data_IF_737710299560
#
_entry.id   IF_737710299560
#
_cell.length_a   1.000
_cell.length_b   1.000
_cell.length_c   1.000
_cell.angle_alpha   90.00
_cell.angle_beta   90.00
_cell.angle_gamma   90.00
#
_symmetry.space_group_name_H-M   'P 1'
#
loop_
_entity.id
_entity.type
_entity.pdbx_description
1 polymer ?
#
# COMPACT_ATOMS: atom_id res chain seq x y z
N UNK A 1 -35.35 2.02 -19.44
CA UNK A 1 -34.23 2.78 -18.25
C UNK A 1 -34.42 2.21 -17.19
N UNK A 2 -33.50 1.36 -16.46
CA UNK A 2 -33.49 0.86 -15.13
C UNK A 2 -33.07 1.66 -14.20
N UNK A 3 -33.67 1.73 -13.30
CA UNK A 3 -33.62 2.83 -12.06
C UNK A 3 -31.92 2.69 -11.29
N UNK A 4 -30.85 3.26 -11.18
CA UNK A 4 -29.66 2.85 -10.55
C UNK A 4 -30.33 3.08 -9.57
N UNK A 5 -31.10 2.96 -8.45
CA UNK A 5 -31.49 2.64 -6.73
C UNK A 5 -31.57 1.27 -6.53
N UNK A 6 -31.75 0.38 -8.03
CA UNK A 6 -31.92 -1.28 -7.54
C UNK A 6 -30.60 -1.99 -7.35
N UNK A 7 -29.47 -1.28 -7.48
CA UNK A 7 -28.51 -2.19 -6.94
C UNK A 7 -28.14 -2.99 -5.78
N UNK A 8 -28.46 -4.41 -5.85
CA UNK A 8 -28.08 -4.81 -4.72
C UNK A 8 -26.73 -4.78 -4.06
N UNK A 9 -26.33 -4.28 -2.97
CA UNK A 9 -25.29 -4.16 -2.44
C UNK A 9 -24.55 -5.86 -2.66
N UNK A 10 -23.18 -5.11 -3.05
CA UNK A 10 -22.22 -6.65 -3.36
C UNK A 10 -22.25 -7.52 -2.45
N UNK A 11 -23.20 -8.80 -2.17
CA UNK A 11 -23.12 -9.75 -1.15
C UNK A 11 -21.41 -9.63 -0.52
N UNK A 12 -21.82 -9.92 0.71
CA UNK A 12 -20.12 -10.01 1.11
C UNK A 12 -19.45 -11.61 0.87
N UNK A 13 -18.74 -11.51 0.02
CA UNK A 13 -18.46 -12.53 -0.91
C UNK A 13 -17.57 -13.38 0.14
N UNK A 14 -18.04 -14.00 0.33
CA UNK A 14 -17.05 -15.27 1.47
C UNK A 14 -16.17 -15.88 1.07
N UNK A 15 -14.97 -15.15 1.11
CA UNK A 15 -13.79 -15.80 0.81
C UNK A 15 -12.79 -16.14 2.23
N UNK A 16 -14.00 -16.67 2.93
CA UNK A 16 -13.48 -17.95 3.55
C UNK A 16 -12.32 -18.76 3.12
N UNK A 17 -10.89 -18.78 3.08
CA UNK A 17 -10.01 -19.76 3.70
C UNK A 17 -8.54 -19.50 2.36
N UNK A 18 -8.84 -18.55 1.07
CA UNK A 18 -7.81 -18.16 0.63
C UNK A 18 -6.47 -17.39 0.81
N UNK A 19 -5.43 -18.02 1.80
CA UNK A 19 -4.24 -16.98 1.97
C UNK A 19 -4.05 -16.31 0.62
N UNK A 20 -4.23 -15.21 -0.06
CA UNK A 20 -4.08 -14.36 -1.26
C UNK A 20 -2.44 -13.80 -0.62
N UNK A 21 -1.27 -14.32 -1.84
CA UNK A 21 -0.11 -13.63 -1.36
C UNK A 21 -0.33 -11.90 -1.17
N UNK A 22 0.64 -11.78 -0.62
CA UNK A 22 0.38 -9.45 -0.35
C UNK A 22 0.91 -9.28 -1.79
N UNK A 23 0.74 -8.78 -2.81
CA UNK A 23 0.61 -8.65 -3.86
C UNK A 23 1.90 -7.06 -3.67
N UNK A 24 1.20 -6.19 -2.42
CA UNK A 24 1.87 -4.94 -1.98
C UNK A 24 1.67 -4.65 -0.81
N UNK A 25 3.02 -4.28 -0.04
CA UNK A 25 2.59 -3.58 1.12
C UNK A 25 3.74 -2.19 1.23
N UNK A 26 2.85 -1.31 2.27
CA UNK A 26 3.90 -0.25 3.02
C UNK A 26 4.48 -0.33 4.10
N UNK A 27 6.00 -0.45 4.28
CA UNK A 27 6.31 -0.43 5.25
C UNK A 27 6.65 0.90 6.17
N UNK A 28 6.50 0.53 7.20
CA UNK A 28 6.59 2.02 8.35
C UNK A 28 7.73 2.75 8.05
N UNK A 29 9.00 1.89 7.36
CA UNK A 29 9.75 2.49 6.90
C UNK A 29 9.61 3.75 5.90
N UNK A 30 8.51 3.73 5.17
CA UNK A 30 8.54 4.63 4.12
C UNK A 30 8.23 3.92 2.68
N UNK A 31 8.73 2.14 2.68
CA UNK A 31 8.89 1.84 1.56
C UNK A 31 7.67 0.80 1.27
N UNK A 32 7.73 0.58 -0.21
CA UNK A 32 6.88 -0.45 -0.77
C UNK A 32 7.47 -1.89 -1.27
N UNK A 33 7.09 -2.67 -0.35
CA UNK A 33 7.53 -4.18 -0.76
C UNK A 33 5.96 -4.86 -1.76
N UNK A 34 6.28 -5.73 -2.73
CA UNK A 34 5.94 -7.00 -2.97
C UNK A 34 6.16 -8.56 -2.44
N UNK A 35 5.27 -8.88 -3.10
CA UNK A 35 5.44 -10.30 -2.96
C UNK A 35 6.66 -10.83 -3.55
N UNK A 36 7.70 -11.62 -2.38
CA UNK A 36 9.03 -12.09 -3.41
C UNK A 36 8.80 -12.89 -4.49
N UNK A 37 7.64 -13.70 -4.60
CA UNK A 37 7.58 -14.85 -5.45
C UNK A 37 7.43 -14.01 -7.05
N UNK A 38 6.63 -12.79 -6.97
CA UNK A 38 6.48 -11.89 -8.26
C UNK A 38 7.29 -11.50 -8.92
N UNK A 39 8.80 -11.50 -8.16
CA UNK A 39 9.51 -11.01 -8.70
C UNK A 39 10.99 -12.92 -9.58
N UNK A 40 11.11 -12.37 -10.38
CA UNK A 40 12.48 -13.75 -10.52
C UNK A 40 13.35 -13.70 -9.84
N UNK A 41 13.89 -15.07 -9.24
CA UNK A 41 15.14 -15.24 -8.39
C UNK A 41 16.37 -14.39 -8.48
N UNK A 42 16.74 -14.41 -10.20
CA UNK A 42 18.16 -13.87 -9.78
C UNK A 42 18.03 -11.90 -9.41
N UNK A 43 16.43 -11.62 -9.35
CA UNK A 43 15.98 -10.12 -9.10
C UNK A 43 15.81 -9.89 -7.48
N UNK A 44 15.88 -11.07 -6.60
CA UNK A 44 15.56 -10.84 -5.46
C UNK A 44 17.15 -11.71 -4.52
N UNK A 45 17.67 -11.84 -5.24
CA UNK A 45 19.18 -12.46 -4.20
C UNK A 45 20.09 -11.43 -4.18
N UNK A 46 20.39 -11.16 -2.28
CA UNK A 46 21.00 -10.09 -1.84
C UNK A 46 19.78 -8.99 -1.29
N UNK A 47 19.25 -8.99 -1.91
CA UNK A 47 18.02 -7.96 -1.46
C UNK A 47 17.46 -8.34 0.02
N UNK A 48 17.17 -7.17 0.43
CA UNK A 48 16.23 -6.99 2.00
C UNK A 48 14.91 -7.59 1.89
N UNK A 49 14.74 -8.30 2.83
CA UNK A 49 12.98 -8.98 2.65
C UNK A 49 11.74 -8.13 3.76
N UNK A 50 10.75 -7.66 3.53
CA UNK A 50 10.23 -7.34 4.56
C UNK A 50 9.55 -8.82 4.92
N UNK A 51 9.47 -9.16 6.33
CA UNK A 51 8.70 -9.92 7.50
C UNK A 51 7.73 -9.42 8.08
N UNK A 52 6.39 -9.23 8.03
CA UNK A 52 5.26 -8.89 8.72
C UNK A 52 4.48 -9.74 8.25
N UNK A 53 3.08 -9.26 9.62
CA UNK A 53 1.69 -9.67 9.78
C UNK A 53 0.91 -8.77 9.43
N UNK A 54 -0.33 -9.89 8.82
CA UNK A 54 -1.60 -8.69 8.43
C UNK A 54 -1.96 -8.14 9.75
N UNK A 55 -2.42 -6.78 9.54
CA UNK A 55 -2.57 -6.27 10.20
C UNK A 55 -4.45 -6.52 10.52
N UNK A 56 -4.49 -6.22 12.07
CA UNK A 56 -5.79 -6.54 12.26
C UNK A 56 -6.45 -5.59 12.07
N UNK A 57 -7.94 -5.45 11.72
CA UNK A 57 -8.66 -4.32 11.71
C UNK A 57 -8.62 -3.00 12.32
N UNK A 58 -8.57 -3.03 13.65
CA UNK A 58 -8.44 -2.19 14.75
C UNK A 58 -6.60 -1.95 14.23
N UNK A 59 -5.72 -2.45 14.31
CA UNK A 59 -4.24 -1.47 13.64
C UNK A 59 -4.32 -1.15 12.02
N UNK A 60 -5.08 -1.38 11.67
CA UNK A 60 -5.38 -1.10 9.80
C UNK A 60 -5.79 0.32 9.94
N UNK A 61 -6.75 0.34 11.16
CA UNK A 61 -7.63 2.06 11.69
C UNK A 61 -6.30 3.35 12.03
N UNK A 62 -5.53 2.39 13.10
CA UNK A 62 -4.89 3.10 13.35
C UNK A 62 -3.67 4.01 12.55
N UNK A 63 -2.52 2.78 12.16
CA UNK A 63 -1.80 3.12 10.66
C UNK A 63 -2.62 3.84 9.80
N UNK A 64 -3.91 3.75 9.34
CA UNK A 64 -4.22 4.32 8.40
C UNK A 64 -4.37 5.71 8.62
N UNK A 65 -4.87 6.35 9.85
CA UNK A 65 -5.45 7.33 10.64
C UNK A 65 -3.91 8.32 10.85
N UNK A 66 -2.40 7.60 11.01
CA UNK A 66 -1.22 8.12 11.38
C UNK A 66 -0.61 8.16 9.57
N UNK A 67 -1.16 7.54 8.40
CA UNK A 67 -0.43 7.33 7.19
C UNK A 67 -1.02 8.86 6.45
N UNK A 68 -2.24 8.81 7.09
CA UNK A 68 -3.04 10.03 6.49
C UNK A 68 -2.48 11.42 7.05
N UNK A 69 -2.38 11.22 8.49
CA UNK A 69 -1.46 12.74 8.56
C UNK A 69 -0.19 12.71 8.35
N UNK A 70 0.68 11.58 7.65
CA UNK A 70 2.12 11.63 7.29
C UNK A 70 2.21 12.23 5.60
N UNK A 71 0.52 11.76 5.16
CA UNK A 71 0.30 12.01 3.62
C UNK A 71 0.80 13.62 3.24
N UNK A 72 0.44 14.76 3.98
CA UNK A 72 0.27 15.83 3.79
C UNK A 72 1.95 16.14 3.59
N UNK A 73 2.90 15.60 4.37
CA UNK A 73 4.23 15.95 4.73
C UNK A 73 5.22 15.24 3.44
N UNK A 74 4.52 13.95 3.02
CA UNK A 74 5.20 13.26 1.74
C UNK A 74 4.92 14.42 0.31
N UNK A 75 3.60 14.72 0.38
CA UNK A 75 3.41 15.97 -0.83
C UNK A 75 4.13 17.05 -0.89
N UNK A 76 4.59 17.18 0.42
CA UNK A 76 5.18 18.80 0.71
C UNK A 76 6.85 18.07 0.74
N UNK A 77 7.49 17.67 0.99
CA UNK A 77 8.58 17.01 0.79
C UNK A 77 8.72 16.64 -0.81
N UNK A 78 8.06 15.81 -1.70
CA UNK A 78 8.02 15.79 -2.91
C UNK A 78 7.50 17.03 -3.49
N UNK A 79 7.01 18.22 -3.48
CA UNK A 79 7.29 19.20 -3.88
C UNK A 79 8.42 20.24 -3.63
N UNK A 80 8.89 19.91 -2.71
CA UNK A 80 10.28 20.80 -2.44
C UNK A 80 11.39 20.30 -3.03
N UNK A 81 11.27 19.03 -2.99
CA UNK A 81 12.57 18.38 -3.62
C UNK A 81 12.85 19.06 -5.28
N UNK A 82 11.37 18.67 -5.89
CA UNK A 82 11.07 19.26 -7.22
C UNK A 82 11.59 21.17 -6.94
N UNK A 83 11.42 21.61 -6.42
CA UNK A 83 12.00 22.81 -6.66
C UNK A 83 13.40 23.18 -6.51
N UNK A 84 14.45 22.19 -5.97
CA UNK A 84 15.66 22.26 -5.42
C UNK A 84 16.34 21.93 -6.46
N UNK A 85 15.87 20.55 -7.55
CA UNK A 85 16.55 20.25 -8.23
C UNK A 85 16.40 21.37 -9.86
N UNK A 86 15.20 22.23 -9.73
CA UNK A 86 15.08 23.14 -11.10
C UNK A 86 15.83 24.62 -10.57
N UNK A 87 16.89 25.12 -9.98
CA UNK A 87 17.35 26.25 -9.06
C UNK A 87 19.16 26.00 -9.56
N UNK A 88 19.39 24.71 -9.92
CA UNK A 88 21.02 24.46 -10.78
C UNK A 88 20.34 23.85 -11.98
N UNK A 89 20.83 25.27 -12.75
CA UNK A 89 21.02 24.87 -14.41
C UNK A 89 21.09 26.77 -14.52
#
# INVERSE_FOLDING_TARGET
MADPSTRTPNAPTDEAGTSLPTELAIGTDGRIYINAESMPPDKREGRLMFQGYAMTPAEARDAIDTIHRLAFNVTVEVLQGSREGSGQR
#
